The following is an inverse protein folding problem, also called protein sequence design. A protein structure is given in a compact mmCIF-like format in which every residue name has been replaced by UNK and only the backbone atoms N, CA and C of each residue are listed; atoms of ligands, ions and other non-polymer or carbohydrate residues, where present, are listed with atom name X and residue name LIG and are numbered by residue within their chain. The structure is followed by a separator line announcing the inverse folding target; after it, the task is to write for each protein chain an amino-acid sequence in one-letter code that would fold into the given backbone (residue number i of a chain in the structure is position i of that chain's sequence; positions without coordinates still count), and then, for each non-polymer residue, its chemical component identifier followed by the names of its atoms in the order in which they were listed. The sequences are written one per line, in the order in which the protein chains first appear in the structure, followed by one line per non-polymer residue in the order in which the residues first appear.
data_IF_356167045021
#
_entry.id   IF_356167045021
#
_cell.length_a   1.000
_cell.length_b   1.000
_cell.length_c   1.000
_cell.angle_alpha   90.00
_cell.angle_beta   90.00
_cell.angle_gamma   90.00
#
_symmetry.space_group_name_H-M   'P 1'
#
loop_
_entity.id
_entity.type
_entity.pdbx_description
1 polymer ?
#
# COMPACT_ATOMS: atom_id res chain seq x y z
N UNK A 1 11.35 -1.51 40.17
CA UNK A 1 10.57 -1.88 38.90
C UNK A 1 10.43 -3.69 38.80
N UNK A 2 9.51 -3.70 39.61
CA UNK A 2 9.14 -5.72 39.57
C UNK A 2 8.12 -5.63 37.90
N UNK A 3 8.42 -6.67 37.15
CA UNK A 3 7.81 -6.76 36.27
C UNK A 3 6.91 -8.36 36.84
N UNK A 4 5.74 -8.35 36.24
CA UNK A 4 5.17 -9.35 36.45
C UNK A 4 4.96 -10.39 35.14
N UNK A 5 5.46 -11.20 34.38
CA UNK A 5 4.87 -11.71 33.64
C UNK A 5 3.52 -12.49 33.50
N UNK A 6 2.76 -12.80 32.70
CA UNK A 6 1.53 -13.30 32.56
C UNK A 6 1.67 -14.75 31.79
N UNK A 7 1.86 -15.53 32.55
CA UNK A 7 1.26 -17.12 31.81
C UNK A 7 -0.04 -17.17 31.52
N UNK A 8 -0.06 -17.54 30.36
CA UNK A 8 -1.15 -17.98 29.67
C UNK A 8 -2.89 -18.00 30.17
N UNK A 9 -3.46 -17.51 29.61
CA UNK A 9 -4.83 -17.83 28.80
C UNK A 9 -5.98 -18.61 29.78
N UNK A 10 -5.64 -18.18 31.42
CA UNK A 10 -6.70 -18.80 32.08
C UNK A 10 -7.65 -17.80 33.16
N UNK A 11 -8.81 -17.64 32.99
CA UNK A 11 -9.68 -16.26 33.31
C UNK A 11 -10.28 -16.56 34.85
N UNK A 12 -8.91 -17.71 35.51
CA UNK A 12 -9.43 -17.93 36.63
C UNK A 12 -8.76 -17.01 37.74
N UNK A 13 -9.34 -16.21 38.74
CA UNK A 13 -9.25 -15.42 39.81
C UNK A 13 -7.94 -15.87 40.22
N UNK A 14 -6.38 -14.92 39.73
CA UNK A 14 -5.26 -15.56 40.80
C UNK A 14 -4.93 -14.38 41.38
N UNK A 15 -4.85 -14.94 42.51
CA UNK A 15 -4.20 -14.35 44.30
C UNK A 15 -2.92 -14.06 43.71
N UNK A 16 -1.81 -13.28 43.34
CA UNK A 16 -0.50 -13.09 43.82
C UNK A 16 0.08 -11.72 45.09
N UNK A 17 0.83 -12.34 45.76
CA UNK A 17 1.44 -11.51 46.77
C UNK A 17 2.90 -11.54 46.54
N UNK A 18 3.60 -10.28 46.56
CA UNK A 18 4.61 -9.61 46.13
C UNK A 18 4.82 -8.88 46.80
N UNK A 19 6.37 -9.83 47.62
CA UNK A 19 6.91 -8.95 48.52
C UNK A 19 7.79 -7.82 48.25
N UNK A 20 7.52 -6.62 48.84
CA UNK A 20 8.49 -4.95 48.53
C UNK A 20 9.41 -5.06 49.43
N UNK A 21 10.84 -5.09 49.70
CA UNK A 21 11.84 -4.44 50.31
C UNK A 21 11.26 -3.21 51.48
N UNK A 22 11.45 -3.14 52.40
CA UNK A 22 11.21 -2.25 53.54
C UNK A 22 12.21 -1.39 53.03
N UNK A 23 13.85 -1.03 52.36
CA UNK A 23 14.63 0.28 51.65
C UNK A 23 13.63 1.10 50.51
N UNK A 24 12.71 -0.10 49.94
CA UNK A 24 11.91 1.21 49.21
C UNK A 24 10.76 1.81 49.48
N UNK A 25 10.71 1.55 50.99
CA UNK A 25 9.37 2.21 51.44
C UNK A 25 10.25 3.48 52.79
N UNK A 26 9.44 4.54 52.34
CA UNK A 26 10.20 5.87 53.21
C UNK A 26 9.19 6.19 54.31
N UNK A 27 9.62 7.00 55.65
CA UNK A 27 9.03 7.24 56.28
C UNK A 27 7.97 8.49 56.06
N UNK A 28 6.34 8.58 56.20
CA UNK A 28 5.46 9.06 55.75
C UNK A 28 4.86 8.64 54.20
N UNK A 29 3.72 9.40 53.73
CA UNK A 29 3.68 8.78 52.26
C UNK A 29 4.21 7.88 51.44
N UNK A 30 3.74 7.02 50.68
CA UNK A 30 4.29 6.30 50.00
C UNK A 30 3.17 5.92 48.57
N UNK A 31 3.64 5.89 47.20
CA UNK A 31 2.90 6.02 45.72
C UNK A 31 3.04 4.53 45.26
N UNK A 32 2.50 3.95 44.87
CA UNK A 32 2.25 2.92 44.58
C UNK A 32 1.69 3.04 43.02
N UNK A 33 2.67 2.72 42.23
CA UNK A 33 1.73 2.70 40.70
C UNK A 33 1.98 0.92 39.82
N UNK A 34 0.74 0.85 39.32
CA UNK A 34 0.55 -0.30 38.75
C UNK A 34 0.73 -0.40 37.52
N UNK A 35 1.02 -1.08 36.49
CA UNK A 35 1.04 -1.41 35.18
C UNK A 35 -0.06 -2.52 34.62
N UNK A 36 -1.35 -2.30 34.46
CA UNK A 36 -2.02 -3.39 34.26
C UNK A 36 -1.97 -4.05 32.55
N UNK A 37 -1.59 -4.92 31.95
CA UNK A 37 -1.87 -4.96 30.38
C UNK A 37 -2.76 -5.74 30.43
N UNK A 38 -3.67 -5.64 29.85
CA UNK A 38 -5.05 -6.34 29.02
C UNK A 38 -6.48 -5.59 30.34
N UNK A 39 -7.53 -6.41 30.00
CA UNK A 39 -8.78 -6.10 30.07
C UNK A 39 -8.92 -5.95 32.04
N UNK A 40 -9.17 -5.47 32.36
CA UNK A 40 -9.50 -4.93 33.99
C UNK A 40 -10.11 -5.72 34.69
N UNK A 41 -9.80 -6.57 35.25
CA UNK A 41 -10.93 -7.99 35.84
C UNK A 41 -10.89 -7.08 37.11
N UNK A 42 -11.83 -6.45 37.89
CA UNK A 42 -11.81 -6.18 39.22
C UNK A 42 -11.53 -7.12 39.89
N UNK A 43 -9.94 -6.77 40.48
CA UNK A 43 -9.97 -7.60 41.87
C UNK A 43 -9.45 -6.25 43.18
N UNK A 44 -9.52 -7.12 44.32
CA UNK A 44 -9.18 -6.69 45.27
C UNK A 44 -7.39 -6.45 45.26
N UNK A 45 -7.10 -4.76 45.66
CA UNK A 45 -5.67 -5.10 46.26
C UNK A 45 -5.66 -4.60 47.68
N UNK A 46 -4.93 -5.20 48.59
CA UNK A 46 -4.29 -5.27 49.87
C UNK A 46 -2.95 -5.03 50.03
N UNK A 47 -2.70 -3.99 51.36
CA UNK A 47 -1.41 -4.23 51.71
C UNK A 47 -1.25 -5.42 52.76
N UNK A 48 -0.38 -6.84 52.50
CA UNK A 48 -0.15 -7.14 54.05
C UNK A 48 1.10 -6.96 55.03
N UNK A 49 0.99 -6.41 56.20
CA UNK A 49 2.05 -5.78 56.49
C UNK A 49 3.26 -7.56 57.43
N UNK A 50 4.11 -7.06 57.72
CA UNK A 50 4.92 -7.91 58.40
C UNK A 50 4.30 -8.85 59.07
N UNK A 51 3.71 -7.88 59.85
CA UNK A 51 2.95 -8.17 61.42
C UNK A 51 1.40 -9.53 60.43
N UNK A 52 1.24 -9.33 59.94
CA UNK A 52 -0.01 -10.32 59.42
C UNK A 52 -1.13 -9.59 59.23
N UNK A 53 -1.31 -8.60 59.37
CA UNK A 53 -2.28 -7.35 59.05
C UNK A 53 -2.53 -6.89 57.56
N UNK A 54 -4.00 -7.16 57.18
CA UNK A 54 -4.01 -6.54 56.31
C UNK A 54 -4.94 -5.42 56.18
N UNK A 55 -4.35 -4.78 55.06
CA UNK A 55 -5.44 -3.41 54.80
C UNK A 55 -5.69 -3.45 53.06
N UNK A 56 -6.69 -3.51 52.88
CA UNK A 56 -7.64 -3.49 51.30
C UNK A 56 -7.70 -2.29 51.21
N UNK A 57 -6.88 -1.72 49.96
CA UNK A 57 -6.89 -0.50 49.10
C UNK A 57 -8.42 -0.45 48.25
N UNK A 58 -9.30 0.60 49.07
CA UNK A 58 -10.76 0.77 48.32
C UNK A 58 -10.68 1.65 47.82
N UNK A 59 -10.05 2.65 48.14
CA UNK A 59 -10.27 3.98 48.16
C UNK A 59 -8.73 5.00 47.90
N UNK A 60 -9.11 5.56 46.51
CA UNK A 60 -7.60 6.88 46.54
C UNK A 60 -6.98 6.56 45.10
N UNK A 61 -7.25 5.62 44.63
CA UNK A 61 -6.50 4.99 43.00
C UNK A 61 -7.02 5.81 41.99
N UNK A 62 -5.66 6.60 42.09
CA UNK A 62 -5.89 7.48 40.31
C UNK A 62 -5.18 6.13 39.22
N UNK A 63 -6.40 6.21 38.38
CA UNK A 63 -6.32 5.35 36.84
C UNK A 63 -5.63 5.85 35.98
N UNK A 64 -4.80 5.65 35.32
CA UNK A 64 -4.69 6.56 33.78
C UNK A 64 -4.62 5.58 32.76
N UNK A 65 -5.39 5.25 31.50
CA UNK A 65 -5.28 4.06 30.79
C UNK A 65 -4.45 4.95 29.57
N UNK A 66 -2.92 4.15 29.65
CA UNK A 66 -1.84 4.40 28.45
C UNK A 66 -2.04 4.67 27.82
N UNK A 67 -2.89 3.02 27.10
CA UNK A 67 -3.02 2.40 25.66
C UNK A 67 -3.84 1.58 25.71
N UNK A 68 -4.71 1.00 24.79
CA UNK A 68 -5.80 0.55 24.67
C UNK A 68 -5.41 -0.31 22.93
N UNK A 69 -5.50 -1.52 23.24
CA UNK A 69 -4.78 -2.38 21.79
C UNK A 69 -6.17 -3.48 21.74
N UNK A 70 -6.77 -3.41 20.73
CA UNK A 70 -8.13 -3.99 20.50
C UNK A 70 -7.93 -5.31 19.25
N UNK A 71 -7.93 -6.12 19.28
CA UNK A 71 -7.83 -6.70 18.02
C UNK A 71 -9.14 -8.06 18.16
N UNK A 72 -9.64 -7.11 16.43
CA UNK A 72 -10.76 -7.89 16.31
C UNK A 72 -10.48 -9.23 15.47
N UNK A 73 -10.77 -10.08 15.71
CA UNK A 73 -10.34 -11.34 14.93
C UNK A 73 -11.58 -11.16 13.58
N UNK A 74 -11.71 -10.86 12.78
CA UNK A 74 -12.67 -11.38 11.94
C UNK A 74 -11.41 -10.98 10.18
N UNK A 75 -12.33 -12.21 9.78
CA UNK A 75 -11.44 -11.57 8.35
C UNK A 75 -10.88 -10.51 7.07
N UNK A 76 -11.77 -9.72 7.67
CA UNK A 76 -11.91 -8.29 7.26
C UNK A 76 -11.50 -7.00 8.40
N UNK A 77 -11.43 -7.39 9.50
CA UNK A 77 -10.81 -6.15 10.15
C UNK A 77 -9.41 -5.87 10.74
N UNK A 78 -8.67 -4.69 10.20
CA UNK A 78 -7.43 -4.67 10.70
C UNK A 78 -7.15 -4.25 12.18
N UNK A 79 -6.02 -4.18 12.76
CA UNK A 79 -5.49 -3.96 14.01
C UNK A 79 -5.76 -2.47 14.04
N UNK A 80 -6.16 -1.98 15.31
CA UNK A 80 -6.16 -0.48 15.42
C UNK A 80 -5.78 -0.21 16.74
N UNK A 81 -4.72 0.43 16.69
CA UNK A 81 -4.20 0.85 18.62
C UNK A 81 -4.78 2.27 18.35
N UNK A 82 -5.74 2.20 19.93
CA UNK A 82 -6.29 3.64 20.40
C UNK A 82 -5.34 4.23 21.88
N UNK A 83 -4.38 5.32 21.11
CA UNK A 83 -3.65 5.43 22.15
C UNK A 83 -4.27 7.00 22.93
N UNK A 84 -4.17 7.08 24.60
CA UNK A 84 -4.66 7.98 25.15
C UNK A 84 -3.63 8.33 25.60
N UNK A 85 -3.35 9.82 25.57
CA UNK A 85 -2.77 11.26 26.03
C UNK A 85 -3.14 11.57 26.83
N UNK A 86 -2.43 11.64 28.13
CA UNK A 86 -2.40 11.95 29.15
C UNK A 86 -1.61 13.31 29.14
N UNK A 87 -1.77 14.38 29.48
CA UNK A 87 -1.29 15.69 29.30
C UNK A 87 -1.54 16.03 30.94
N UNK A 88 -0.16 16.21 31.62
CA UNK A 88 0.20 16.00 32.99
C UNK A 88 -0.47 17.10 33.94
N UNK A 89 -1.00 18.12 32.98
CA UNK A 89 -1.56 19.60 33.47
C UNK A 89 -3.16 19.43 33.50
N UNK A 90 -3.87 18.27 32.98
CA UNK A 90 -5.19 18.17 33.30
C UNK A 90 -5.41 16.99 34.39
N UNK A 91 -6.77 17.65 34.90
CA UNK A 91 -7.61 16.78 35.66
C UNK A 91 -7.80 15.88 35.31
N UNK A 92 -7.09 15.01 36.55
CA UNK A 92 -7.40 13.32 36.25
C UNK A 92 -8.77 12.77 35.95
N UNK A 93 -10.08 13.28 36.05
CA UNK A 93 -10.73 13.01 35.79
C UNK A 93 -11.70 13.36 34.16
N UNK A 94 -10.42 14.45 33.86
CA UNK A 94 -10.88 14.51 32.41
C UNK A 94 -10.45 13.31 31.33
N UNK A 95 -11.12 12.74 30.38
CA UNK A 95 -11.02 11.77 29.37
C UNK A 95 -9.51 12.12 28.53
N UNK A 96 -8.84 11.49 28.59
CA UNK A 96 -8.02 11.41 27.69
C UNK A 96 -7.73 11.34 26.07
N UNK A 97 -7.04 12.71 25.62
CA UNK A 97 -7.51 12.67 24.14
C UNK A 97 -7.13 11.65 23.49
N UNK A 98 -8.27 10.84 23.15
CA UNK A 98 -7.85 9.32 22.03
C UNK A 98 -7.76 9.61 20.64
N UNK A 99 -6.68 9.14 20.35
CA UNK A 99 -6.04 9.02 19.01
C UNK A 99 -6.41 7.62 18.95
N UNK A 100 -6.89 7.52 17.81
CA UNK A 100 -6.73 6.07 16.77
C UNK A 100 -5.98 5.99 15.95
N UNK A 101 -4.92 4.80 15.68
CA UNK A 101 -3.85 4.60 14.74
C UNK A 101 -4.58 3.80 14.31
N UNK A 102 -4.67 3.45 12.36
CA UNK A 102 -4.65 2.56 12.10
C UNK A 102 -4.07 2.11 10.71
N UNK A 103 -3.86 1.21 9.69
CA UNK A 103 -3.28 1.26 8.54
C UNK A 103 -3.67 2.23 7.77
N UNK A 104 -4.62 3.55 7.94
CA UNK A 104 -4.70 4.31 6.72
C UNK A 104 -4.54 5.62 7.64
N UNK A 105 -3.95 5.59 9.22
CA UNK A 105 -3.36 6.94 9.39
C UNK A 105 -2.28 7.32 8.81
N UNK A 106 -1.38 8.65 8.65
CA UNK A 106 -0.31 8.96 7.70
C UNK A 106 0.45 8.41 8.46
N UNK A 107 1.73 7.96 7.60
CA UNK A 107 2.90 7.39 7.54
C UNK A 107 2.91 6.19 8.64
N UNK A 108 1.79 5.18 9.07
CA UNK A 108 1.96 4.25 9.79
C UNK A 108 3.01 3.16 9.02
N UNK A 109 2.31 3.24 7.65
CA UNK A 109 2.58 1.72 7.28
C UNK A 109 4.28 2.24 6.67
N UNK A 110 4.26 3.49 6.58
CA UNK A 110 5.92 4.10 6.04
C UNK A 110 6.92 3.22 7.03
N UNK A 111 6.46 4.44 8.02
CA UNK A 111 7.28 3.97 9.42
C UNK A 111 7.55 2.48 9.82
N UNK A 112 5.96 1.64 10.19
CA UNK A 112 6.57 0.32 10.16
C UNK A 112 6.87 -0.83 9.27
N UNK A 113 6.88 -0.48 8.49
CA UNK A 113 7.04 -1.28 7.05
C UNK A 113 8.46 -0.94 6.07
N UNK A 114 8.40 0.26 5.62
CA UNK A 114 9.67 0.66 4.70
C UNK A 114 10.32 1.38 5.45
N UNK A 115 10.70 2.43 6.48
CA UNK A 115 11.73 2.68 6.93
C UNK A 115 12.61 1.72 7.94
N UNK A 116 12.25 1.19 8.45
CA UNK A 116 12.91 -0.23 8.90
C UNK A 116 13.93 -0.87 7.69
N UNK A 117 13.70 -1.24 6.74
CA UNK A 117 14.42 -1.68 5.92
C UNK A 117 15.04 -0.52 5.22
N UNK A 118 15.32 0.43 5.00
CA UNK A 118 16.30 1.71 4.79
C UNK A 118 17.51 1.68 4.54
N UNK A 119 17.82 1.10 5.74
CA UNK A 119 19.52 0.39 6.20
C UNK A 119 19.87 -0.84 4.79
N UNK A 120 19.16 -1.49 4.43
CA UNK A 120 19.36 -2.78 3.46
C UNK A 120 19.81 -2.30 2.14
N UNK A 121 20.84 -3.02 1.72
CA UNK A 121 21.30 -2.55 0.26
C UNK A 121 20.16 -3.32 -0.55
N UNK A 122 19.59 -3.10 -1.45
CA UNK A 122 18.64 -3.20 -2.64
C UNK A 122 19.13 -3.19 -3.52
N UNK A 123 19.21 -3.67 -4.90
CA UNK A 123 19.27 -3.66 -6.27
C UNK A 123 18.15 -2.28 -7.24
N UNK A 124 17.19 -2.77 -6.37
CA UNK A 124 15.74 -2.10 -7.04
C UNK A 124 14.60 -2.09 -6.53
N UNK A 125 13.04 -1.84 -6.64
CA UNK A 125 12.24 -1.64 -6.16
C UNK A 125 10.97 -2.36 -7.27
N UNK A 126 10.24 -3.39 -6.69
CA UNK A 126 9.36 -3.74 -7.38
C UNK A 126 7.61 -3.25 -7.13
N UNK A 127 7.15 -2.79 -7.80
CA UNK A 127 5.72 -1.93 -7.28
C UNK A 127 4.70 -2.55 -7.86
N UNK A 128 3.88 -3.52 -7.31
CA UNK A 128 2.34 -4.26 -7.98
C UNK A 128 1.34 -3.71 -7.05
N UNK A 129 0.58 -2.38 -7.89
CA UNK A 129 -0.34 -1.80 -6.50
C UNK A 129 -1.43 -0.74 -7.64
N UNK A 130 -2.49 -0.12 -7.22
CA UNK A 130 -2.99 0.47 -8.22
C UNK A 130 -4.55 0.45 -8.06
N UNK A 131 -5.23 -0.61 -7.78
CA UNK A 131 -6.27 -0.75 -8.21
C UNK A 131 -7.40 0.39 -7.35
N UNK A 132 -7.16 0.02 -6.11
CA UNK A 132 -8.29 1.02 -5.33
C UNK A 132 -7.99 2.14 -5.69
N UNK A 133 -6.87 2.45 -5.92
CA UNK A 133 -7.02 4.54 -7.21
C UNK A 133 -7.69 3.95 -8.23
N UNK A 134 -8.55 3.36 -8.65
CA UNK A 134 -9.42 3.45 -9.39
C UNK A 134 -10.82 3.04 -9.75
N UNK A 135 -10.87 1.86 -8.43
CA UNK A 135 -12.65 1.54 -8.03
C UNK A 135 -13.13 2.40 -7.31
N UNK A 136 -12.93 2.95 -6.72
CA UNK A 136 -14.12 4.28 -6.27
C UNK A 136 -14.55 5.31 -7.04
N UNK A 137 -14.41 4.90 -8.55
CA UNK A 137 -15.12 6.29 -9.33
C UNK A 137 -14.23 7.96 -8.71
N UNK A 138 -13.11 7.77 -7.78
CA UNK A 138 -13.16 8.95 -7.31
C UNK A 138 -11.75 9.44 -8.10
N UNK A 139 -12.24 10.41 -8.87
CA UNK A 139 -10.59 10.65 -9.45
C UNK A 139 -9.75 10.69 -8.90
N UNK A 140 -8.87 10.32 -7.88
CA UNK A 140 -7.54 9.87 -7.60
C UNK A 140 -6.69 9.62 -8.47
N UNK A 141 -6.90 8.97 -9.36
CA UNK A 141 -5.76 8.81 -11.02
C UNK A 141 -5.26 10.10 -10.90
N UNK A 142 -5.80 11.38 -11.44
CA UNK A 142 -5.20 12.48 -11.32
C UNK A 142 -3.91 12.77 -10.48
N UNK A 143 -4.37 12.38 -9.79
CA UNK A 143 -3.33 12.38 -9.24
C UNK A 143 -1.84 11.60 -8.67
N UNK A 144 -2.14 10.25 -9.16
CA UNK A 144 -1.64 9.13 -8.95
C UNK A 144 0.12 9.42 -9.44
N UNK A 145 0.28 9.83 -10.69
CA UNK A 145 1.25 9.91 -11.21
C UNK A 145 2.06 10.89 -10.30
N UNK A 146 1.65 12.06 -10.04
CA UNK A 146 2.24 13.23 -9.53
C UNK A 146 2.49 12.35 -7.56
N UNK A 147 1.98 11.90 -6.84
CA UNK A 147 2.31 10.94 -5.52
C UNK A 147 3.27 10.11 -6.21
N UNK A 148 2.83 9.57 -6.82
CA UNK A 148 4.14 7.70 -7.27
C UNK A 148 5.49 8.85 -7.68
N UNK A 149 5.29 9.75 -8.76
CA UNK A 149 6.67 10.42 -8.64
C UNK A 149 7.25 11.31 -7.46
N UNK A 150 6.57 11.68 -6.55
CA UNK A 150 7.24 12.14 -5.08
C UNK A 150 7.52 11.03 -4.24
N UNK A 151 6.84 9.94 -4.47
CA UNK A 151 7.15 8.52 -3.45
C UNK A 151 8.61 7.56 -3.93
N UNK A 152 8.69 7.78 -5.25
CA UNK A 152 10.10 7.66 -6.22
C UNK A 152 10.86 8.42 -5.85
N UNK A 153 10.54 9.38 -5.62
CA UNK A 153 12.17 10.54 -5.30
C UNK A 153 12.56 10.48 -3.74
N UNK A 154 10.62 10.25 -2.85
CA UNK A 154 11.91 10.22 -1.40
C UNK A 154 12.28 8.77 -1.47
N UNK A 155 12.11 8.10 -1.53
CA UNK A 155 12.70 6.72 -1.78
C UNK A 155 14.40 6.52 -1.98
N UNK A 156 14.17 7.10 -3.27
CA UNK A 156 15.69 7.38 -3.69
C UNK A 156 16.46 8.30 -2.65
N UNK A 157 16.08 9.02 -2.07
CA UNK A 157 16.65 10.20 -1.60
C UNK A 157 17.00 9.32 0.45
N UNK A 158 15.92 8.00 0.48
CA UNK A 158 16.22 7.58 1.83
C UNK A 158 17.12 6.50 1.93
N UNK A 159 17.27 6.18 0.48
CA UNK A 159 18.73 4.77 0.05
C UNK A 159 20.04 5.48 -0.31
N UNK A 160 19.88 7.12 -0.49
CA UNK A 160 21.18 7.87 -1.50
C UNK A 160 21.31 7.34 -2.80
N UNK A 161 20.64 6.81 -3.20
CA UNK A 161 21.19 6.14 -4.68
C UNK A 161 19.82 6.55 -5.67
N UNK A 162 20.40 5.87 -6.99
CA UNK A 162 19.09 6.20 -7.94
C UNK A 162 18.30 5.00 -8.22
N UNK A 163 17.83 4.21 -6.82
CA UNK A 163 17.09 3.08 -7.08
C UNK A 163 16.25 3.20 -8.50
N UNK A 164 16.86 1.31 -9.54
CA UNK A 164 15.30 1.26 -10.17
C UNK A 164 14.24 1.26 -9.23
N UNK A 165 13.38 1.38 -9.91
CA UNK A 165 11.86 1.35 -10.13
C UNK A 165 11.00 0.84 -11.23
N UNK A 166 10.61 -0.27 -10.81
CA UNK A 166 9.62 -1.25 -11.73
C UNK A 166 8.54 -1.30 -11.43
N UNK A 167 7.56 -0.96 -12.05
CA UNK A 167 6.15 -1.34 -11.49
C UNK A 167 5.11 -1.99 -12.39
N UNK A 168 4.29 -2.44 -12.48
CA UNK A 168 2.63 -3.11 -13.29
C UNK A 168 1.86 -2.40 -13.28
N UNK A 169 1.21 -2.28 -14.78
CA UNK A 169 0.43 -1.70 -15.08
C UNK A 169 -0.74 -2.65 -14.46
N UNK A 170 -1.80 -1.81 -14.06
CA UNK A 170 -2.67 -2.68 -13.88
C UNK A 170 -3.37 -3.67 -14.33
N UNK A 171 -4.05 -4.83 -14.31
CA UNK A 171 -4.43 -6.19 -14.52
C UNK A 171 -6.44 -5.23 -15.05
N UNK A 172 -6.78 -5.84 -16.29
CA UNK A 172 -7.86 -5.55 -16.16
C UNK A 172 -8.97 -6.49 -15.39
N UNK A 173 -9.77 -5.27 -15.16
CA UNK A 173 -11.00 -5.83 -13.86
C UNK A 173 -12.24 -5.09 -14.39
N UNK A 174 -13.44 -6.22 -14.40
CA UNK A 174 -14.55 -5.73 -15.00
C UNK A 174 -15.14 -4.14 -14.04
N UNK A 175 -14.88 -4.18 -12.90
CA UNK A 175 -15.11 -3.35 -11.81
C UNK A 175 -14.69 -2.02 -11.51
N UNK A 176 -14.40 -1.49 -12.77
CA UNK A 176 -13.64 -0.05 -12.55
C UNK A 176 -14.00 1.09 -13.47
N UNK A 177 -15.34 0.73 -13.65
CA UNK A 177 -16.14 1.42 -14.29
C UNK A 177 -15.80 2.82 -15.36
N UNK A 178 -14.93 2.04 -16.53
CA UNK A 178 -14.29 2.74 -17.76
C UNK A 178 -13.22 3.47 -17.16
N UNK A 179 -13.01 3.50 -15.99
CA UNK A 179 -11.89 4.65 -15.76
C UNK A 179 -10.32 3.86 -15.85
N UNK A 180 -10.24 2.52 -15.87
CA UNK A 180 -8.81 2.04 -16.24
C UNK A 180 -8.18 2.48 -16.89
N UNK A 181 -8.72 2.76 -18.26
CA UNK A 181 -7.43 3.28 -19.28
C UNK A 181 -6.80 4.35 -19.15
N UNK A 182 -7.88 5.78 -18.60
CA UNK A 182 -6.98 7.07 -17.80
C UNK A 182 -6.25 7.01 -16.92
N UNK A 183 -6.41 5.29 -15.95
CA UNK A 183 -5.15 5.21 -15.04
C UNK A 183 -4.27 4.60 -15.43
N UNK A 184 -4.39 3.75 -16.23
CA UNK A 184 -2.85 3.16 -17.12
C UNK A 184 -2.60 4.12 -17.85
N UNK A 185 -3.05 4.90 -18.36
CA UNK A 185 -2.12 6.23 -18.80
C UNK A 185 -1.41 7.12 -17.61
N UNK A 186 -1.93 6.86 -16.13
CA UNK A 186 -1.55 7.78 -15.57
C UNK A 186 -0.19 7.27 -15.53
N UNK A 187 -0.20 5.55 -14.69
CA UNK A 187 0.82 4.72 -14.73
C UNK A 187 1.49 4.47 -15.77
N UNK A 188 1.53 4.43 -16.95
CA UNK A 188 2.83 4.65 -18.03
C UNK A 188 3.12 6.24 -18.04
N UNK A 189 2.48 7.04 -17.74
CA UNK A 189 3.46 8.43 -17.55
C UNK A 189 4.31 8.83 -16.73
N UNK A 190 4.64 7.36 -15.24
CA UNK A 190 5.67 7.04 -14.69
C UNK A 190 6.98 7.30 -15.59
N UNK A 191 6.54 6.14 -16.43
CA UNK A 191 8.47 6.25 -17.49
C UNK A 191 9.01 7.85 -17.61
N UNK A 192 8.53 8.51 -18.07
CA UNK A 192 9.42 9.55 -17.48
C UNK A 192 10.45 10.02 -16.94
N UNK A 193 10.10 9.24 -15.81
CA UNK A 193 10.87 9.08 -14.48
C UNK A 193 12.25 8.82 -14.75
N UNK A 194 13.24 8.59 -15.03
CA UNK A 194 14.68 8.25 -15.69
C UNK A 194 14.53 6.91 -14.24
N UNK A 195 15.35 5.51 -14.59
CA UNK A 195 15.50 4.74 -14.13
C UNK A 195 13.70 3.86 -13.34
N UNK A 196 13.23 4.23 -14.38
CA UNK A 196 11.68 3.62 -14.06
C UNK A 196 11.30 2.49 -15.35
N UNK A 197 10.79 1.74 -14.74
CA UNK A 197 10.24 0.91 -16.09
C UNK A 197 8.82 0.52 -15.98
N UNK A 198 8.10 -0.53 -17.16
CA UNK A 198 6.66 -0.64 -16.65
C UNK A 198 6.41 -2.09 -17.12
N UNK A 199 6.07 -2.85 -16.42
CA UNK A 199 5.31 -4.39 -17.27
C UNK A 199 3.77 -4.18 -17.30
N UNK A 200 3.39 -4.53 -18.43
CA UNK A 200 1.74 -4.55 -18.62
C UNK A 200 1.42 -5.67 -18.38
N UNK A 201 0.52 -6.21 -18.03
CA UNK A 201 -0.46 -7.13 -17.46
C UNK A 201 -1.61 -7.84 -17.81
N UNK A 202 -2.23 -6.76 -19.19
CA UNK A 202 -3.76 -6.64 -19.96
C UNK A 202 -4.09 -8.20 -20.62
N UNK A 203 -3.05 -9.14 -20.98
CA UNK A 203 -3.69 -10.10 -21.42
C UNK A 203 -2.61 -11.21 -20.54
N UNK A 204 -2.50 -11.03 -19.24
CA UNK A 204 -2.14 -12.06 -18.00
C UNK A 204 -3.13 -11.75 -17.24
N UNK A 205 -3.93 -10.59 -17.03
CA UNK A 205 -5.03 -10.56 -15.96
C UNK A 205 -6.63 -11.42 -16.09
N UNK A 206 -6.81 -11.04 -15.13
CA UNK A 206 -8.69 -11.99 -15.04
C UNK A 206 -9.73 -11.09 -15.03
N UNK A 207 -10.27 -10.88 -16.01
CA UNK A 207 -11.39 -9.79 -15.85
C UNK A 207 -12.02 -9.67 -14.83
N UNK A 208 -12.43 -11.13 -14.02
CA UNK A 208 -13.50 -10.95 -12.93
C UNK A 208 -12.62 -11.53 -11.51
N UNK A 209 -11.44 -10.76 -11.53
CA UNK A 209 -10.58 -11.27 -10.64
C UNK A 209 -9.69 -10.40 -10.29
N UNK A 210 -9.66 -9.41 -9.53
CA UNK A 210 -9.13 -8.52 -9.35
C UNK A 210 -7.35 -8.87 -8.82
N UNK A 211 -7.07 -10.17 -8.16
CA UNK A 211 -6.39 -10.69 -7.94
C UNK A 211 -5.75 -11.76 -8.81
N UNK A 212 -5.50 -11.58 -10.05
CA UNK A 212 -4.95 -12.52 -11.02
C UNK A 212 -4.51 -13.61 -10.45
N UNK A 213 -4.47 -14.66 -10.56
CA UNK A 213 -3.60 -16.18 -10.30
C UNK A 213 -2.26 -16.08 -11.12
N UNK A 214 -2.27 -15.61 -12.19
CA UNK A 214 -0.98 -15.42 -13.01
C UNK A 214 0.48 -14.69 -12.58
N UNK A 215 0.92 -14.78 -11.33
CA UNK A 215 1.80 -14.18 -10.87
C UNK A 215 3.21 -14.56 -11.53
N UNK A 216 3.56 -15.80 -12.00
CA UNK A 216 4.40 -16.45 -12.76
C UNK A 216 4.90 -15.13 -13.65
N UNK A 217 4.26 -14.50 -14.83
CA UNK A 217 4.66 -13.97 -15.74
C UNK A 217 4.44 -12.56 -15.82
N UNK A 218 4.11 -12.32 -14.75
CA UNK A 218 4.31 -10.77 -14.34
C UNK A 218 5.67 -10.59 -13.55
N UNK A 219 5.95 -11.97 -12.47
CA UNK A 219 7.54 -12.06 -12.12
C UNK A 219 8.38 -12.29 -13.15
N UNK A 220 8.56 -13.09 -14.49
CA UNK A 220 9.13 -13.23 -15.69
C UNK A 220 9.15 -11.80 -16.03
N UNK A 221 8.37 -10.93 -16.64
CA UNK A 221 8.24 -9.74 -17.43
C UNK A 221 9.20 -8.65 -16.56
N UNK A 222 8.83 -8.36 -15.04
CA UNK A 222 9.80 -8.00 -14.12
C UNK A 222 11.31 -8.36 -13.89
N UNK A 223 11.43 -9.69 -14.22
CA UNK A 223 12.97 -10.00 -14.20
C UNK A 223 13.72 -9.66 -15.62
N UNK A 224 12.72 -9.84 -16.68
CA UNK A 224 13.22 -9.39 -18.16
C UNK A 224 13.68 -7.90 -17.76
N UNK A 225 12.88 -6.93 -17.22
CA UNK A 225 13.39 -5.54 -17.25
C UNK A 225 14.79 -5.62 -16.08
N UNK A 226 14.69 -5.85 -15.48
CA UNK A 226 16.03 -5.85 -14.58
C UNK A 226 17.23 -6.57 -15.36
N UNK A 227 16.94 -7.68 -15.73
CA UNK A 227 18.18 -8.19 -16.88
C UNK A 227 18.71 -7.07 -18.01
N UNK A 228 17.61 -6.57 -18.47
CA UNK A 228 18.01 -5.72 -19.38
C UNK A 228 18.52 -4.29 -18.74
N UNK A 229 18.43 -3.76 -17.67
CA UNK A 229 17.99 -2.68 -17.36
C UNK A 229 19.54 -2.43 -16.32
N UNK A 230 19.63 -3.83 -15.56
CA UNK A 230 20.68 -3.07 -14.29
C UNK A 230 21.63 -4.59 -14.54
N UNK A 231 21.52 -5.25 -14.96
CA UNK A 231 22.52 -6.59 -15.46
C UNK A 231 23.32 -6.70 -17.00
N UNK A 232 22.80 -5.40 -17.89
CA UNK A 232 23.20 -5.63 -19.11
C UNK A 232 23.28 -6.79 -20.28
N UNK A 233 21.60 -7.72 -20.04
CA UNK A 233 21.65 -8.62 -20.87
C UNK A 233 20.93 -8.21 -21.74
N UNK A 234 21.26 -9.04 -22.81
CA UNK A 234 21.09 -8.41 -24.44
C UNK A 234 19.53 -9.57 -24.18
N UNK A 235 18.66 -8.66 -24.12
CA UNK A 235 17.09 -9.81 -23.99
C UNK A 235 15.91 -8.75 -24.12
N UNK A 236 14.88 -8.92 -24.83
CA UNK A 236 13.65 -8.50 -25.11
C UNK A 236 13.12 -8.27 -23.82
N UNK A 237 12.65 -7.06 -23.18
CA UNK A 237 12.57 -6.77 -22.11
C UNK A 237 10.71 -6.22 -22.14
N UNK A 238 10.21 -6.28 -23.03
CA UNK A 238 8.85 -5.51 -23.17
C UNK A 238 8.36 -5.72 -24.63
N UNK A 239 7.75 -5.68 -24.93
CA UNK A 239 6.69 -5.65 -26.08
C UNK A 239 6.74 -4.84 -26.59
N UNK A 240 6.02 -4.27 -27.89
CA UNK A 240 5.67 -2.81 -28.55
C UNK A 240 5.44 -1.99 -27.64
N UNK A 241 5.75 -0.76 -27.91
CA UNK A 241 5.50 0.42 -26.91
C UNK A 241 5.10 1.54 -27.93
N UNK A 242 4.07 2.66 -27.59
CA UNK A 242 3.60 3.38 -28.27
C UNK A 242 4.34 4.38 -28.49
N UNK A 243 4.88 4.80 -29.91
CA UNK A 243 5.56 5.77 -29.93
C UNK A 243 5.47 7.40 -30.38
N UNK A 244 4.13 7.17 -31.26
CA UNK A 244 3.34 8.41 -31.74
C UNK A 244 2.29 8.23 -32.47
N UNK A 245 1.25 9.02 -32.79
CA UNK A 245 0.60 9.19 -33.68
C UNK A 245 0.85 9.92 -34.75
N UNK A 246 0.56 9.98 -36.48
CA UNK A 246 0.85 10.92 -37.06
C UNK A 246 -0.84 10.42 -37.63
N UNK A 247 -1.31 12.07 -38.39
CA UNK A 247 -2.69 11.75 -39.25
C UNK A 247 -2.09 12.12 -40.88
N UNK A 248 -2.54 11.85 -41.64
CA UNK A 248 -2.76 11.71 -42.93
C UNK A 248 -4.09 11.80 -43.77
N UNK A 249 -4.98 12.90 -44.03
CA UNK A 249 -6.43 12.85 -44.23
C UNK A 249 -7.48 12.02 -43.48
N UNK A 250 -8.02 11.20 -43.38
CA UNK A 250 -8.84 10.55 -42.60
C UNK A 250 -8.31 9.17 -42.04
N UNK A 251 -7.01 9.10 -42.22
CA UNK A 251 -6.42 7.72 -41.97
C UNK A 251 -5.62 8.82 -40.51
N UNK A 252 -5.17 7.06 -39.63
CA UNK A 252 -4.33 7.88 -38.27
C UNK A 252 -3.12 6.56 -38.22
N UNK A 253 -1.80 6.56 -38.42
CA UNK A 253 -0.56 6.11 -38.46
C UNK A 253 -0.03 5.70 -36.80
N UNK A 254 0.16 4.62 -36.28
CA UNK A 254 0.71 4.63 -34.78
C UNK A 254 2.02 3.96 -35.67
N UNK A 255 2.74 4.42 -34.64
CA UNK A 255 4.98 3.59 -34.98
C UNK A 255 4.88 3.84 -33.03
N UNK A 256 5.80 2.27 -33.13
CA UNK A 256 5.54 1.90 -31.81
C UNK A 256 7.60 1.73 -32.30
N UNK A 257 8.10 1.73 -30.48
CA UNK A 257 9.43 1.02 -30.82
C UNK A 257 9.49 -0.55 -30.07
N UNK A 258 10.34 -1.38 -29.78
CA UNK A 258 10.41 -2.60 -29.72
C UNK A 258 9.50 -3.45 -30.40
N UNK A 259 10.40 -3.52 -31.68
CA UNK A 259 9.88 -4.21 -32.62
C UNK A 259 10.02 -5.07 -33.06
N UNK A 260 11.39 -5.66 -32.67
CA UNK A 260 11.97 -6.73 -33.30
C UNK A 260 11.66 -7.48 -34.30
N UNK A 261 10.73 -8.31 -34.25
CA UNK A 261 10.30 -9.11 -35.22
C UNK A 261 8.79 -8.78 -36.40
N UNK A 262 8.75 -7.55 -35.71
CA UNK A 262 7.53 -6.61 -36.38
C UNK A 262 6.36 -6.85 -35.44
N UNK A 263 5.21 -6.01 -35.84
CA UNK A 263 3.69 -6.19 -35.36
C UNK A 263 3.13 -7.23 -35.84
N UNK A 264 2.36 -8.20 -34.53
CA UNK A 264 1.64 -9.28 -34.89
C UNK A 264 0.56 -8.84 -34.36
N UNK A 265 -0.77 -8.76 -35.39
CA UNK A 265 -2.41 -8.97 -35.12
C UNK A 265 -2.87 -10.07 -34.78
N UNK A 266 -3.61 -9.96 -33.98
CA UNK A 266 -4.72 -11.44 -33.85
C UNK A 266 -5.89 -10.81 -34.76
N UNK A 267 -5.89 -11.83 -36.03
CA UNK A 267 -6.86 -11.80 -37.27
C UNK A 267 -8.03 -12.18 -36.59
N UNK A 268 -8.15 -13.00 -35.47
CA UNK A 268 -9.59 -13.38 -35.00
C UNK A 268 -10.37 -12.72 -34.10
N UNK A 269 -9.50 -11.92 -33.50
CA UNK A 269 -10.01 -10.31 -32.98
C UNK A 269 -10.61 -9.62 -33.61
N UNK A 270 -11.89 -9.03 -33.66
CA UNK A 270 -12.39 -7.44 -33.97
C UNK A 270 -11.20 -6.52 -33.57
N UNK A 271 -11.19 -5.74 -34.47
CA UNK A 271 -10.43 -4.35 -34.25
C UNK A 271 -11.02 -3.38 -32.86
N UNK A 272 -9.34 -3.57 -31.97
CA UNK A 272 -9.93 -2.76 -30.16
C UNK A 272 -9.67 -1.27 -30.85
N UNK A 273 -9.49 -0.76 -32.23
CA UNK A 273 -8.76 0.45 -32.22
C UNK A 273 -10.20 1.05 -32.53
N UNK A 274 -10.57 1.99 -32.03
CA UNK A 274 -11.69 3.16 -31.93
C UNK A 274 -11.10 4.95 -32.81
N UNK A 275 -11.64 5.30 -33.55
CA UNK A 275 -11.02 6.66 -33.65
C UNK A 275 -12.28 7.75 -33.50
N UNK A 276 -12.29 8.69 -33.34
CA UNK A 276 -12.80 9.91 -32.99
C UNK A 276 -12.84 10.78 -33.91
N UNK A 277 -13.65 11.93 -34.44
CA UNK A 277 -13.12 13.41 -34.87
C UNK A 277 -13.58 14.58 -33.68
N UNK A 278 -13.73 15.56 -34.35
CA UNK A 278 -13.33 16.44 -33.05
C UNK A 278 -14.97 16.26 -31.73
N UNK A 279 -16.11 15.97 -32.60
CA UNK A 279 -17.09 15.74 -31.80
C UNK A 279 -16.93 14.38 -30.78
N UNK A 280 -15.33 14.13 -30.85
CA UNK A 280 -15.15 12.96 -29.99
C UNK A 280 -16.53 11.92 -29.81
N UNK A 281 -16.72 11.68 -30.74
CA UNK A 281 -17.53 10.26 -30.89
C UNK A 281 -16.89 9.27 -31.34
N UNK A 282 -16.15 8.43 -30.68
CA UNK A 282 -15.90 7.21 -31.26
C UNK A 282 -16.83 5.88 -31.85
N UNK A 283 -15.56 5.61 -33.03
CA UNK A 283 -16.21 3.98 -34.11
C UNK A 283 -15.02 3.67 -34.43
N UNK A 284 -15.42 2.19 -34.40
CA UNK A 284 -14.40 0.91 -35.20
C UNK A 284 -13.69 1.28 -36.42
N UNK A 285 -12.32 1.38 -35.65
CA UNK A 285 -11.17 1.46 -36.60
C UNK A 285 -11.40 0.37 -37.69
N UNK A 286 -10.81 0.34 -38.80
CA UNK A 286 -10.04 -0.72 -40.05
C UNK A 286 -8.79 -0.41 -39.33
N UNK A 287 -8.24 -1.63 -39.42
CA UNK A 287 -6.28 -1.64 -38.69
C UNK A 287 -5.31 -2.52 -39.68
N UNK A 288 -4.45 -1.90 -40.92
CA UNK A 288 -4.16 -2.42 -41.52
C UNK A 288 -2.51 -2.37 -41.29
N UNK A 289 -1.99 -3.74 -40.45
CA UNK A 289 -0.79 -4.02 -39.82
C UNK A 289 0.57 -3.79 -40.97
N UNK A 290 1.12 -3.20 -41.25
CA UNK A 290 2.30 -2.74 -42.17
C UNK A 290 3.80 -3.31 -42.19
N UNK A 291 3.66 -4.24 -40.36
CA UNK A 291 4.86 -4.65 -39.89
C UNK A 291 5.18 -3.87 -38.84
N UNK A 292 6.15 -2.65 -39.28
CA UNK A 292 6.97 -1.65 -38.68
C UNK A 292 5.65 -0.80 -37.60
N UNK A 293 4.39 -0.51 -38.58
CA UNK A 293 3.61 0.78 -37.44
C UNK A 293 2.16 0.02 -38.19
N UNK A 294 0.73 0.92 -37.56
CA UNK A 294 -0.23 0.41 -38.09
C UNK A 294 -1.21 1.97 -38.77
N UNK A 295 -2.06 1.26 -39.22
CA UNK A 295 -2.79 2.23 -40.01
C UNK A 295 -4.37 2.03 -39.79
N UNK A 296 -4.70 3.17 -39.22
CA UNK A 296 -6.27 2.89 -39.03
C UNK A 296 -6.94 4.45 -39.57
N UNK A 297 -8.36 3.76 -40.31
CA UNK A 297 -9.28 4.39 -40.82
C UNK A 297 -10.84 3.88 -40.13
N UNK A 298 -11.27 4.91 -40.11
CA UNK A 298 -12.88 4.78 -39.85
C UNK A 298 -13.80 5.24 -41.01
N UNK A 299 -14.82 4.29 -41.50
CA UNK A 299 -15.98 5.12 -42.95
C UNK A 299 -16.53 6.18 -42.07
N UNK A 300 -16.66 6.15 -41.07
CA UNK A 300 -17.57 6.96 -39.82
C UNK A 300 -16.69 8.33 -39.81
N UNK A 301 -15.48 8.53 -39.37
CA UNK A 301 -14.72 9.61 -39.33
C UNK A 301 -14.18 10.50 -40.57
N UNK A 302 -14.55 11.52 -40.68
CA UNK A 302 -14.05 11.61 -42.22
C UNK A 302 -12.46 12.27 -41.43
N UNK A 303 -12.45 13.12 -40.47
CA UNK A 303 -11.13 14.02 -39.65
C UNK A 303 -11.03 13.17 -37.97
N UNK A 304 -9.97 12.31 -38.03
CA UNK A 304 -9.85 11.82 -37.03
C UNK A 304 -8.82 12.72 -36.04
#
# INVERSE_FOLDING_TARGET
LISIEKDNYNFNKISRTIEIDSSYLRSGDNQIAMRIIGNPSTGDISIIRGSGEQTKLEDGWHCALVAEEWYQISDYTYPYVSLYHYDGNQDLFSQPKKTIINHSSPSILYNGMINPLIPFTIRGLVWYQGESNVESGDPKFKTYDTLMALFINDLRKKWETNLPFYFAQIAPYFNYGGMSPYFREAQAGLLRIPNTGMVVTMDIGEIYDIHPSNKHDVGDRFARLALMNQYDKDIVSSGPVFKKARKQNNRVFLEFDHLDEGLVLDNTLKSEFELAGENKIYHYAKVENHGSYLELFSLNVDNP
#
